data_IF_918482618169
#
_entry.id   IF_918482618169
#
_cell.length_a   1.000
_cell.length_b   1.000
_cell.length_c   1.000
_cell.angle_alpha   90.00
_cell.angle_beta   90.00
_cell.angle_gamma   90.00
#
_symmetry.space_group_name_H-M   'P 1'
#
loop_
_entity.id
_entity.type
_entity.pdbx_description
1 polymer ?
#
# COMPACT_ATOMS: atom_id res chain seq x y z
N UNK A 1 2.47 -13.37 -14.76
CA UNK A 1 2.92 -12.69 -13.52
C UNK A 1 4.07 -13.35 -12.61
N UNK A 2 5.57 -13.23 -12.57
CA UNK A 2 6.43 -14.42 -12.03
C UNK A 2 7.90 -13.51 -11.59
N UNK A 3 8.08 -12.46 -11.95
CA UNK A 3 9.18 -11.92 -11.36
C UNK A 3 8.89 -10.91 -10.09
N UNK A 4 9.74 -11.27 -9.19
CA UNK A 4 9.96 -10.31 -7.83
C UNK A 4 9.56 -9.25 -8.24
N UNK A 5 10.56 -8.86 -9.15
CA UNK A 5 10.26 -7.11 -9.65
C UNK A 5 8.44 -6.77 -9.49
N UNK A 6 7.94 -7.59 -10.27
CA UNK A 6 6.63 -7.48 -10.32
C UNK A 6 5.81 -7.44 -9.12
N UNK A 7 5.75 -8.22 -8.10
CA UNK A 7 5.51 -8.74 -7.61
C UNK A 7 5.80 -7.35 -6.24
N UNK A 8 6.88 -6.95 -6.19
CA UNK A 8 7.57 -5.37 -5.50
C UNK A 8 6.63 -4.66 -5.91
N UNK A 9 6.85 -4.31 -7.34
CA UNK A 9 6.09 -2.67 -7.90
C UNK A 9 4.38 -2.99 -7.73
N UNK A 10 3.81 -4.14 -7.56
CA UNK A 10 2.43 -4.49 -7.05
C UNK A 10 2.11 -3.88 -5.33
N UNK A 11 3.39 -4.74 -4.44
CA UNK A 11 3.15 -3.85 -3.03
C UNK A 11 3.13 -2.69 -3.47
N UNK A 12 4.07 -1.86 -3.50
CA UNK A 12 4.66 -0.52 -3.88
C UNK A 12 3.18 0.66 -4.60
N UNK A 13 2.89 -0.05 -5.67
CA UNK A 13 1.67 0.80 -5.86
C UNK A 13 0.67 0.32 -5.47
N UNK A 14 0.30 -0.84 -4.78
CA UNK A 14 -0.69 -1.21 -3.14
C UNK A 14 -0.51 0.08 -2.05
N UNK A 15 0.69 0.31 -1.46
CA UNK A 15 1.09 0.72 -0.55
C UNK A 15 1.03 2.27 -0.74
N UNK A 16 1.66 2.54 -1.60
CA UNK A 16 2.15 4.71 -2.51
C UNK A 16 1.33 4.78 -3.65
N UNK A 17 0.18 5.83 -3.19
CA UNK A 17 -0.40 6.49 -4.57
C UNK A 17 0.56 7.05 -5.69
N UNK A 18 -0.04 7.32 -7.08
CA UNK A 18 0.83 7.61 -8.16
C UNK A 18 1.83 9.04 -7.96
N UNK A 19 0.93 9.83 -7.40
CA UNK A 19 1.57 11.29 -7.29
C UNK A 19 2.71 11.05 -6.10
N UNK A 20 4.20 11.07 -6.40
CA UNK A 20 5.03 11.52 -5.19
C UNK A 20 5.76 10.18 -4.71
N UNK A 21 5.51 9.11 -5.17
CA UNK A 21 5.26 8.02 -4.87
C UNK A 21 6.53 7.51 -4.51
N UNK A 22 8.00 8.05 -5.16
CA UNK A 22 9.30 7.77 -4.97
C UNK A 22 9.64 8.59 -3.66
N UNK A 23 9.49 10.01 -3.48
CA UNK A 23 9.75 10.71 -2.62
C UNK A 23 9.30 10.27 -1.30
N UNK A 24 7.42 9.62 -1.27
CA UNK A 24 7.51 8.90 -0.26
C UNK A 24 7.38 7.81 0.40
N UNK A 25 8.11 6.80 -0.53
CA UNK A 25 9.04 5.63 -0.20
C UNK A 25 10.81 5.91 0.31
N UNK A 26 11.12 6.93 -0.13
CA UNK A 26 12.73 7.69 -0.04
C UNK A 26 12.47 8.31 1.28
N UNK A 27 11.15 8.72 2.08
CA UNK A 27 10.83 9.03 3.39
C UNK A 27 10.81 7.63 4.54
N UNK A 28 9.88 6.85 3.84
CA UNK A 28 9.84 5.62 4.36
C UNK A 28 11.03 4.92 4.20
N UNK A 29 11.51 4.31 3.90
CA UNK A 29 12.54 3.55 3.87
C UNK A 29 13.74 4.22 3.44
N UNK A 30 14.23 5.20 3.73
CA UNK A 30 15.78 5.59 3.77
C UNK A 30 16.53 5.33 2.78
N UNK A 31 15.34 5.05 1.26
CA UNK A 31 16.56 4.42 0.12
C UNK A 31 15.61 5.07 -0.75
N UNK A 32 17.11 6.36 -1.58
CA UNK A 32 16.69 7.32 -2.36
C UNK A 32 15.52 6.86 -3.40
N UNK A 33 15.09 8.10 -3.52
CA UNK A 33 13.61 8.02 -4.69
C UNK A 33 14.75 7.73 -6.48
N UNK A 34 15.56 8.03 -6.60
CA UNK A 34 16.00 7.40 -7.73
C UNK A 34 16.28 5.89 -8.40
N UNK A 35 16.45 5.06 -7.09
CA UNK A 35 16.81 3.90 -6.73
C UNK A 35 15.41 3.38 -6.79
N UNK A 36 14.48 3.62 -6.64
CA UNK A 36 13.11 3.05 -6.41
C UNK A 36 12.49 3.33 -7.94
N UNK A 37 12.63 4.83 -8.39
CA UNK A 37 12.42 4.53 -10.05
C UNK A 37 13.20 3.92 -11.01
N UNK A 38 14.10 3.60 -11.17
CA UNK A 38 15.12 2.69 -11.66
C UNK A 38 14.72 1.30 -11.42
N UNK A 39 14.05 0.46 -10.32
CA UNK A 39 13.50 -0.87 -10.02
C UNK A 39 12.36 -0.63 -10.74
N UNK A 40 11.67 0.40 -10.63
CA UNK A 40 10.13 0.65 -10.83
C UNK A 40 10.02 0.66 -12.49
N UNK A 41 10.91 1.48 -12.96
CA UNK A 41 11.13 1.41 -14.53
C UNK A 41 11.76 0.25 -15.27
N UNK A 42 11.92 -0.66 -14.43
CA UNK A 42 12.95 -2.24 -14.94
C UNK A 42 14.09 -2.30 -15.08
N UNK A 43 14.92 -0.47 -14.91
CA UNK A 43 15.96 0.10 -15.49
C UNK A 43 17.52 -1.19 -14.79
N UNK A 44 16.90 -1.75 -12.72
CA UNK A 44 17.52 -2.41 -11.85
C UNK A 44 16.47 -3.40 -11.71
N UNK A 45 17.59 -4.49 -11.17
CA UNK A 45 16.98 -5.41 -10.30
C UNK A 45 16.25 -4.87 -8.90
N UNK A 46 15.53 -5.22 -8.26
CA UNK A 46 15.40 -5.23 -6.70
C UNK A 46 16.36 -5.22 -5.54
N UNK A 47 17.11 -4.23 -5.33
CA UNK A 47 18.16 -4.46 -4.41
C UNK A 47 18.17 -5.45 -3.17
N UNK A 48 19.19 -6.07 -2.46
CA UNK A 48 18.85 -6.95 -1.16
C UNK A 48 18.05 -5.49 0.19
N UNK A 49 19.04 -4.88 -0.04
CA UNK A 49 18.29 -3.95 1.30
C UNK A 49 16.85 -2.98 0.71
N UNK A 50 15.73 -3.30 -0.61
CA UNK A 50 14.87 -2.69 -1.47
C UNK A 50 13.87 -3.51 -1.08
N UNK A 51 13.80 -4.97 -0.53
CA UNK A 51 13.33 -6.46 -0.46
C UNK A 51 13.15 -5.85 0.86
N UNK A 52 13.67 -6.29 1.72
CA UNK A 52 13.19 -6.04 3.50
C UNK A 52 12.60 -4.65 3.88
N UNK A 53 12.79 -3.53 3.00
CA UNK A 53 12.53 -2.17 3.35
C UNK A 53 10.93 -2.17 3.00
N UNK A 54 10.59 -2.76 1.94
CA UNK A 54 8.65 -2.94 1.64
C UNK A 54 8.51 -3.93 2.68
N UNK A 55 8.61 -5.48 2.34
CA UNK A 55 8.37 -6.32 3.41
C UNK A 55 8.32 -6.05 4.94
N UNK A 56 9.39 -5.13 5.19
CA UNK A 56 8.43 -4.02 6.82
C UNK A 56 7.39 -3.29 6.55
N UNK A 57 7.34 -3.13 5.69
CA UNK A 57 6.06 -1.87 5.48
C UNK A 57 4.62 -2.87 4.95
N UNK A 58 4.76 -4.01 4.66
CA UNK A 58 3.95 -4.68 3.90
C UNK A 58 3.90 -5.85 4.21
N UNK A 59 3.89 -6.13 5.77
CA UNK A 59 4.12 -7.94 5.81
C UNK A 59 3.43 -9.10 5.83
N UNK A 60 2.20 -8.59 5.83
CA UNK A 60 1.23 -9.41 5.11
C UNK A 60 1.51 -10.20 3.69
N UNK A 61 2.12 -9.40 3.22
CA UNK A 61 2.70 -9.62 1.54
C UNK A 61 3.82 -10.16 1.57
N UNK A 62 4.81 -10.41 2.75
CA UNK A 62 6.27 -10.98 2.28
C UNK A 62 5.97 -12.18 2.00
N UNK A 63 5.17 -13.39 2.23
CA UNK A 63 5.37 -14.49 2.14
C UNK A 63 4.96 -15.02 0.30
N UNK A 64 3.93 -14.17 0.22
CA UNK A 64 3.88 -14.01 -1.59
C UNK A 64 4.73 -13.71 -2.02
N UNK A 65 5.32 -12.36 -1.91
CA UNK A 65 6.56 -11.49 -2.14
C UNK A 65 7.71 -12.11 -2.40
N UNK A 66 8.26 -12.98 -1.79
CA UNK A 66 9.35 -14.18 -1.60
C UNK A 66 9.02 -15.29 -2.66
N UNK A 67 7.87 -15.91 -2.25
CA UNK A 67 7.78 -17.23 -2.72
C UNK A 67 7.00 -17.80 -4.14
N UNK A 68 6.12 -15.81 -4.17
CA UNK A 68 5.31 -16.11 -5.93
C UNK A 68 3.98 -17.18 -5.72
N UNK A 69 4.01 -18.22 -4.42
CA UNK A 69 2.81 -18.68 -4.72
C UNK A 69 2.18 -18.04 -3.43
N UNK A 70 0.96 -18.16 -2.92
CA UNK A 70 0.08 -18.57 -1.88
C UNK A 70 0.74 -19.85 -1.26
N UNK A 71 0.65 -19.96 -0.02
CA UNK A 71 0.56 -20.93 0.72
C UNK A 71 -1.04 -21.54 0.91
N UNK A 72 -0.89 -22.25 0.55
CA UNK A 72 -3.00 -22.74 0.48
C UNK A 72 -2.34 -23.80 2.21
N UNK A 73 -2.25 -22.97 3.37
CA UNK A 73 -1.92 -23.49 4.30
C UNK A 73 -3.08 -23.63 5.18
N UNK A 74 -3.55 -24.73 6.38
CA UNK A 74 -4.14 -25.06 7.06
C UNK A 74 -4.68 -23.87 7.75
N UNK A 75 -5.75 -23.61 8.35
CA UNK A 75 -6.77 -23.05 9.63
C UNK A 75 -6.52 -22.17 10.51
N UNK A 76 -4.76 -21.71 9.95
CA UNK A 76 -4.61 -20.86 11.60
C UNK A 76 -3.71 -19.53 11.37
N UNK A 77 -2.96 -19.35 9.62
CA UNK A 77 -2.62 -18.05 9.71
C UNK A 77 -2.65 -17.74 8.39
N UNK A 78 -3.87 -16.57 8.63
CA UNK A 78 -4.36 -15.78 7.34
C UNK A 78 -2.56 -15.54 6.37
N UNK A 79 -2.64 -16.14 5.87
CA UNK A 79 -1.66 -15.58 4.49
C UNK A 79 -2.50 -15.13 3.25
N UNK A 80 -2.57 -13.91 2.71
CA UNK A 80 -3.63 -13.09 1.65
C UNK A 80 -3.59 -13.51 0.71
N UNK A 81 -4.29 -13.56 -0.17
CA UNK A 81 -4.35 -13.75 -1.77
C UNK A 81 -5.02 -12.39 -2.54
N UNK A 82 -4.30 -11.87 -3.41
CA UNK A 82 -4.88 -10.71 -3.87
C UNK A 82 -6.27 -11.07 -4.46
N UNK A 83 -5.92 -12.27 -5.14
CA UNK A 83 -7.31 -12.48 -6.13
C UNK A 83 -8.20 -12.74 -5.23
N UNK A 84 -8.72 -13.96 -4.18
CA UNK A 84 -9.57 -13.55 -3.15
C UNK A 84 -9.97 -12.29 -2.61
N UNK A 85 -8.81 -11.51 -2.29
CA UNK A 85 -9.61 -10.16 -1.70
C UNK A 85 -10.33 -9.47 -2.78
N UNK A 86 -9.66 -9.61 -4.21
CA UNK A 86 -10.52 -8.77 -4.98
C UNK A 86 -12.10 -9.51 -5.06
N UNK A 87 -12.01 -10.81 -4.92
CA UNK A 87 -13.34 -11.30 -5.63
C UNK A 87 -13.89 -11.17 -4.32
N UNK A 88 -13.84 -11.18 -3.20
CA UNK A 88 -15.06 -10.85 -1.80
C UNK A 88 -15.22 -9.30 -1.65
N UNK A 89 -14.21 -8.72 -2.18
CA UNK A 89 -14.80 -6.62 -2.21
C UNK A 89 -15.27 -6.51 -3.54
N UNK A 90 -14.89 -7.33 -4.56
CA UNK A 90 -15.92 -7.15 -5.84
C UNK A 90 -17.59 -7.26 -5.60
N UNK A 91 -17.59 -8.67 -4.90
CA UNK A 91 -18.48 -9.21 -4.26
C UNK A 91 -19.49 -8.09 -3.39
N UNK A 92 -18.73 -7.23 -2.07
CA UNK A 92 -19.68 -6.58 -1.77
C UNK A 92 -19.92 -5.18 -2.50
N UNK A 93 -18.78 -4.78 -3.23
CA UNK A 93 -19.08 -3.59 -3.61
C UNK A 93 -20.99 -3.85 -4.71
N UNK A 94 -20.28 -5.11 -5.33
CA UNK A 94 -21.40 -5.53 -6.71
C UNK A 94 -23.09 -5.61 -5.40
N UNK A 95 -22.51 -6.44 -4.15
CA UNK A 95 -24.29 -5.99 -3.52
C UNK A 95 -24.41 -4.32 -3.41
N UNK A 96 -23.95 -3.88 -2.56
CA UNK A 96 -23.92 -2.21 -2.83
C UNK A 96 -24.51 -1.76 -3.98
N UNK A 97 -23.96 -1.66 -4.80
CA UNK A 97 -24.74 -1.07 -6.19
C UNK A 97 -25.76 -2.00 -6.35
N UNK A 98 -26.19 -3.44 -6.18
CA UNK A 98 -27.49 -3.67 -6.55
C UNK A 98 -28.74 -3.05 -5.30
N UNK A 99 -27.38 -3.23 -4.16
CA UNK A 99 -28.80 -2.35 -3.13
C UNK A 99 -29.77 -0.54 -3.47
N UNK A 100 -28.08 0.25 -4.13
CA UNK A 100 -28.80 1.19 -4.46
C UNK A 100 -29.63 1.53 -5.85
N UNK A 101 -29.37 0.30 -6.91
CA UNK A 101 -29.90 0.09 -8.17
C UNK A 101 -31.42 -0.13 -7.87
N UNK A 102 -31.80 -1.35 -6.93
CA UNK A 102 -32.57 -1.58 -6.66
C UNK A 102 -32.80 -1.82 -5.15
N UNK A 103 -33.74 -1.23 -4.78
CA UNK A 103 -33.67 -1.98 -2.80
C UNK A 103 -34.68 -3.13 -2.91
N UNK A 104 -35.24 -3.53 -3.43
CA UNK A 104 -35.81 -4.40 -3.61
C UNK A 104 -35.52 -5.99 -4.06
N UNK A 105 -33.84 -5.67 -3.95
CA UNK A 105 -33.31 -6.65 -4.30
C UNK A 105 -32.97 -7.71 -2.87
N UNK A 106 -33.16 -6.72 -1.74
CA UNK A 106 -33.06 -7.25 -0.60
C UNK A 106 -33.97 -8.57 -0.11
N UNK A 107 -34.99 -8.16 -0.76
CA UNK A 107 -36.25 -8.71 -0.94
C UNK A 107 -36.17 -10.62 -1.47
N UNK A 108 -35.23 -10.41 -2.03
CA UNK A 108 -35.13 -12.05 -3.17
C UNK A 108 -34.37 -12.73 -2.24
N UNK A 109 -34.65 -14.24 -2.82
CA UNK A 109 -33.94 -14.94 -2.23
C UNK A 109 -32.55 -15.23 -1.88
N UNK A 110 -31.96 -15.44 -0.93
CA UNK A 110 -30.28 -15.23 -0.67
C UNK A 110 -29.61 -16.26 -1.79
N UNK A 111 -30.01 -17.25 -2.44
CA UNK A 111 -29.11 -17.72 -3.35
C UNK A 111 -29.75 -16.75 -4.82
N UNK A 112 -30.60 -16.41 -5.25
CA UNK A 112 -30.43 -14.92 -6.47
C UNK A 112 -29.78 -13.71 -6.14
N UNK A 113 -29.90 -13.26 -4.71
CA UNK A 113 -29.16 -12.07 -4.67
C UNK A 113 -27.15 -12.91 -4.45
N UNK A 114 -26.92 -13.76 -4.01
CA UNK A 114 -25.73 -14.19 -4.07
C UNK A 114 -25.54 -14.64 -5.87
N UNK A 115 -25.64 -15.19 -6.83
CA UNK A 115 -25.84 -15.19 -7.90
C UNK A 115 -25.75 -13.57 -8.47
N UNK A 116 -26.14 -13.09 -8.36
CA UNK A 116 -26.42 -11.20 -8.64
C UNK A 116 -25.18 -10.65 -8.44
N UNK A 117 -24.73 -11.08 -7.13
CA UNK A 117 -23.87 -10.56 -6.56
C UNK A 117 -22.63 -10.84 -6.99
N UNK A 118 -22.54 -12.18 -7.35
CA UNK A 118 -20.95 -12.26 -8.23
C UNK A 118 -21.02 -13.00 -9.42
N UNK A 119 -22.18 -12.30 -10.36
CA UNK A 119 -21.69 -12.10 -11.57
C UNK A 119 -21.26 -10.74 -11.75
N UNK A 120 -22.51 -9.78 -10.97
CA UNK A 120 -21.69 -8.52 -10.83
C UNK A 120 -20.28 -8.12 -10.62
N UNK A 121 -19.97 -9.16 -9.42
CA UNK A 121 -18.96 -8.74 -9.04
C UNK A 121 -17.50 -9.35 -10.30
N UNK A 122 -17.90 -10.65 -11.58
CA UNK A 122 -17.26 -10.87 -11.76
C UNK A 122 -17.12 -9.62 -13.34
N UNK A 123 -17.70 -8.90 -13.46
CA UNK A 123 -18.14 -7.95 -14.07
C UNK A 123 -17.23 -7.06 -13.73
N UNK A 124 -17.43 -6.35 -12.37
CA UNK A 124 -16.26 -5.30 -12.13
C UNK A 124 -14.97 -5.59 -11.89
N UNK A 125 -15.18 -7.01 -11.60
CA UNK A 125 -13.42 -7.30 -11.72
C UNK A 125 -12.86 -7.61 -13.40
N UNK A 126 -13.58 -7.74 -14.39
CA UNK A 126 -13.66 -7.16 -16.18
C UNK A 126 -13.31 -6.16 -16.91
N UNK A 127 -14.17 -5.49 -15.39
CA UNK A 127 -14.47 -4.16 -16.18
C UNK A 127 -13.60 -3.10 -15.50
N UNK A 128 -13.05 -3.29 -14.42
CA UNK A 128 -12.44 -2.46 -13.77
C UNK A 128 -11.09 -3.12 -12.89
N UNK A 129 -10.33 -2.88 -13.81
CA UNK A 129 -8.68 -2.50 -13.93
C UNK A 129 -8.28 -1.51 -12.97
N UNK A 130 -9.04 -0.32 -12.46
CA UNK A 130 -8.17 0.94 -12.74
C UNK A 130 -9.00 1.56 -10.65
N UNK A 131 -10.13 1.23 -10.64
CA UNK A 131 -11.34 1.74 -9.37
C UNK A 131 -11.44 0.99 -8.54
N UNK A 132 -10.87 0.48 -7.99
CA UNK A 132 -11.50 -0.49 -6.83
C UNK A 132 -10.64 -0.75 -5.75
N UNK A 133 -9.30 0.35 -5.61
CA UNK A 133 -8.65 0.38 -4.95
C UNK A 133 -8.57 1.34 -3.73
N UNK A 134 -9.45 2.72 -3.72
CA UNK A 134 -9.49 3.70 -2.59
C UNK A 134 -10.06 3.80 -1.45
N UNK A 135 -10.89 2.60 -1.19
CA UNK A 135 -11.66 2.40 0.04
C UNK A 135 -10.42 1.98 1.04
N UNK A 136 -9.80 0.71 0.96
CA UNK A 136 -8.65 0.08 1.55
C UNK A 136 -7.40 0.74 1.64
N UNK A 137 -7.11 1.58 0.67
CA UNK A 137 -5.64 2.42 0.76
C UNK A 137 -5.83 3.45 1.54
N UNK A 138 -7.14 3.42 2.40
CA UNK A 138 -7.82 5.21 3.48
C UNK A 138 -6.76 4.78 4.48
N UNK A 139 -6.87 3.16 5.27
CA UNK A 139 -6.44 3.21 6.50
C UNK A 139 -4.80 2.88 6.46
N UNK A 140 -4.35 2.36 5.88
CA UNK A 140 -2.71 2.44 5.47
C UNK A 140 -2.49 3.68 4.63
N UNK A 141 -3.09 4.37 4.33
CA UNK A 141 -3.01 5.71 4.03
C UNK A 141 -2.52 6.47 5.23
N UNK A 142 -3.63 6.48 5.72
CA UNK A 142 -3.85 7.44 7.22
C UNK A 142 -2.60 7.04 8.05
N UNK A 143 -2.13 5.65 7.83
CA UNK A 143 -1.40 5.52 9.37
C UNK A 143 0.42 5.95 8.71
N UNK A 144 0.48 5.58 6.93
CA UNK A 144 1.87 6.16 6.54
C UNK A 144 1.88 7.34 6.31
N UNK A 145 0.59 8.01 6.14
CA UNK A 145 0.85 9.47 6.15
C UNK A 145 1.13 10.66 7.69
N UNK A 146 0.61 9.72 8.51
CA UNK A 146 0.56 9.76 10.04
C UNK A 146 2.30 9.49 10.40
N UNK A 147 2.47 8.20 9.46
CA UNK A 147 4.23 7.82 10.16
C UNK A 147 5.39 8.67 9.20
N UNK A 148 4.98 9.02 7.78
CA UNK A 148 5.72 10.11 7.32
C UNK A 148 5.56 11.30 8.20
N UNK A 149 4.39 11.91 8.79
CA UNK A 149 4.68 13.20 9.47
C UNK A 149 5.22 13.13 10.44
N UNK A 150 5.19 11.74 11.60
CA UNK A 150 5.92 11.83 12.87
C UNK A 150 7.59 11.78 12.08
N UNK A 151 8.01 11.31 10.89
CA UNK A 151 9.44 11.12 11.11
C UNK A 151 9.99 12.63 10.16
N UNK A 152 8.65 13.51 9.50
CA UNK A 152 9.29 14.65 9.25
C UNK A 152 9.42 15.16 10.68
N UNK A 153 8.91 15.44 11.39
CA UNK A 153 8.70 16.13 12.74
C UNK A 153 9.86 16.10 13.44
N UNK A 154 10.58 14.60 13.47
CA UNK A 154 12.25 13.87 14.23
C UNK A 154 12.98 14.76 13.50
N UNK A 155 12.90 14.98 11.67
CA UNK A 155 13.79 15.31 11.21
C UNK A 155 14.06 17.21 11.38
N UNK A 156 12.83 17.88 11.55
CA UNK A 156 12.51 19.16 12.02
C UNK A 156 13.56 19.37 13.38
N UNK A 157 13.15 18.30 14.38
CA UNK A 157 13.62 18.88 15.74
C UNK A 157 15.01 18.50 15.72
N UNK A 158 15.30 17.47 15.27
CA UNK A 158 17.40 17.33 14.52
C UNK A 158 17.59 18.56 14.02
N UNK A 159 17.13 19.19 12.95
CA UNK A 159 17.50 20.57 12.04
C UNK A 159 17.61 21.72 13.15
N UNK A 160 16.32 21.67 14.03
CA UNK A 160 16.58 22.91 15.02
C UNK A 160 17.10 22.81 16.36
N UNK A 161 17.95 21.90 16.47
CA UNK A 161 18.97 21.38 17.50
C UNK A 161 20.22 21.50 17.14
N UNK A 162 20.67 21.27 15.92
CA UNK A 162 22.08 21.58 15.10
C UNK A 162 21.71 23.15 15.03
N UNK A 163 21.21 23.90 14.82
CA UNK A 163 20.89 25.16 14.60
C UNK A 163 21.59 25.87 16.03
N UNK A 164 20.74 25.34 16.42
CA UNK A 164 20.90 25.97 17.87
C UNK A 164 22.46 25.61 18.39
N UNK A 165 23.24 24.90 18.34
CA UNK A 165 24.52 24.35 18.73
C UNK A 165 25.52 25.46 17.77
N UNK A 166 24.85 26.18 16.74
CA UNK A 166 26.02 27.27 16.29
C UNK A 166 25.85 28.72 16.98
N UNK A 167 25.63 28.73 18.10
CA UNK A 167 25.21 30.19 18.71
C UNK A 167 26.65 30.62 18.22
N UNK A 168 26.97 32.04 18.01
CA UNK A 168 28.65 32.33 18.09
C UNK A 168 29.10 32.41 19.67
N UNK A 169 29.85 32.67 20.24
CA UNK A 169 30.48 32.84 21.71
C UNK A 169 30.23 34.31 22.11
N UNK A 170 29.44 34.72 22.91
CA UNK A 170 29.37 35.76 23.43
C UNK A 170 30.77 36.55 23.59
N UNK A 171 30.77 37.62 23.09
CA UNK A 171 32.32 38.95 23.55
C UNK A 171 32.17 39.15 24.86
N UNK A 172 32.44 38.86 25.75
CA UNK A 172 32.87 39.69 26.55
C UNK A 172 32.97 40.95 26.60
N UNK A 173 32.46 41.96 27.23
CA UNK A 173 32.89 43.09 27.15
C UNK A 173 34.11 43.99 27.71
N UNK A 174 35.28 43.77 27.23
CA UNK A 174 36.65 44.28 27.64
C UNK A 174 36.12 45.89 28.79
N UNK A 175 36.51 45.29 30.10
CA UNK A 175 37.12 46.39 30.94
C UNK A 175 38.57 46.63 31.14
#
# INVERSE_FOLDING_TARGET
>A
MTALRDRLIWIIDHLVTDRGRYSKLEALTDIPASKWKMMYTGNTKPSAEMLPAILRLAPEYTFWALHGEVKESDKETVQYDPATEQLERAKTRAKEKLIDRDPAFLRQPHGQQQAKIAELAKELLESGSNNAWHDFTETYRVALDQELDKKNAENQKTAARTQTAKRPPKQLPKR
#
